data_IF_839336000272
#
_entry.id   IF_839336000272
#
_cell.length_a   1.000
_cell.length_b   1.000
_cell.length_c   1.000
_cell.angle_alpha   90.00
_cell.angle_beta   90.00
_cell.angle_gamma   90.00
#
_symmetry.space_group_name_H-M   'P 1'
#
loop_
_entity.id
_entity.type
_entity.pdbx_description
1 polymer ?
#
# COMPACT_ATOMS: atom_id res chain seq x y z
N UNK A 1 38.83 11.75 -17.17
CA UNK A 1 37.34 11.10 -16.81
C UNK A 1 36.61 11.13 -15.69
N UNK A 2 37.85 10.62 -14.84
CA UNK A 2 37.18 9.79 -13.58
C UNK A 2 35.76 11.14 -12.71
N UNK A 3 35.98 12.27 -12.41
CA UNK A 3 35.70 13.26 -11.83
C UNK A 3 34.29 13.85 -12.46
N UNK A 4 33.94 13.31 -14.00
CA UNK A 4 32.98 13.34 -14.63
C UNK A 4 31.94 12.21 -14.91
N UNK A 5 32.63 11.07 -14.60
CA UNK A 5 31.91 9.58 -14.11
C UNK A 5 31.06 9.95 -12.76
N UNK A 6 32.02 10.51 -11.90
CA UNK A 6 31.91 10.99 -10.22
C UNK A 6 30.42 11.50 -9.99
N UNK A 7 30.51 12.52 -10.97
CA UNK A 7 29.29 13.60 -11.35
C UNK A 7 28.41 12.89 -11.85
N UNK A 8 28.32 12.43 -12.81
CA UNK A 8 27.07 11.50 -13.10
C UNK A 8 25.97 10.38 -12.25
N UNK A 9 27.48 9.58 -11.57
CA UNK A 9 26.72 9.13 -10.48
C UNK A 9 25.92 9.46 -9.48
N UNK A 10 26.64 10.49 -8.73
CA UNK A 10 25.88 11.25 -8.18
C UNK A 10 24.77 11.74 -8.42
N UNK A 11 24.08 12.64 -9.80
CA UNK A 11 23.22 13.11 -10.01
C UNK A 11 22.51 11.27 -10.62
N UNK A 12 22.85 10.60 -10.79
CA UNK A 12 21.96 9.20 -11.07
C UNK A 12 21.04 8.92 -9.87
N UNK A 13 21.92 8.62 -8.63
CA UNK A 13 21.84 8.52 -7.23
C UNK A 13 20.70 9.35 -6.64
N UNK A 14 20.89 10.92 -6.71
CA UNK A 14 19.91 11.66 -6.17
C UNK A 14 18.59 11.49 -6.81
N UNK A 15 18.72 11.83 -8.23
CA UNK A 15 17.37 10.90 -8.85
C UNK A 15 16.74 10.08 -8.52
N UNK A 16 17.43 8.71 -8.47
CA UNK A 16 16.84 7.52 -8.38
C UNK A 16 16.13 7.78 -6.57
N UNK A 17 16.96 7.87 -5.76
CA UNK A 17 16.44 8.40 -3.61
C UNK A 17 15.62 8.99 -4.05
N UNK A 18 15.22 10.27 -4.97
CA UNK A 18 14.13 11.50 -4.96
C UNK A 18 12.90 10.33 -5.53
N UNK A 19 13.04 9.62 -6.77
CA UNK A 19 11.81 8.96 -7.21
C UNK A 19 11.33 7.72 -6.53
N UNK A 20 12.40 6.88 -6.04
CA UNK A 20 12.34 6.21 -4.48
C UNK A 20 11.04 6.35 -3.71
N UNK A 21 11.66 7.44 -2.83
CA UNK A 21 10.72 8.18 -1.54
C UNK A 21 9.78 8.54 -2.64
N UNK A 22 9.19 8.68 -3.51
CA UNK A 22 7.59 9.33 -3.95
C UNK A 22 7.02 7.74 -4.25
N UNK A 23 7.59 6.56 -3.81
CA UNK A 23 7.00 5.31 -4.23
C UNK A 23 7.22 4.20 -3.26
N UNK A 24 7.96 5.02 -2.03
CA UNK A 24 7.34 4.28 -0.85
C UNK A 24 6.37 4.43 -0.16
N UNK A 25 4.95 3.66 -0.71
CA UNK A 25 3.56 3.21 -0.34
C UNK A 25 3.70 3.57 1.37
N UNK A 26 3.37 4.58 2.37
CA UNK A 26 3.42 4.45 3.40
C UNK A 26 2.92 3.86 4.43
N UNK A 27 1.84 3.14 3.85
CA UNK A 27 1.63 1.72 4.54
C UNK A 27 1.51 0.64 3.63
N UNK A 28 2.32 -0.18 3.00
CA UNK A 28 2.41 -0.83 2.02
C UNK A 28 1.55 -1.56 1.23
N UNK A 29 2.12 -1.99 0.21
CA UNK A 29 1.73 -2.52 -1.39
C UNK A 29 0.06 -2.55 -1.27
N UNK A 30 -0.71 -2.47 -0.13
CA UNK A 30 -1.70 -3.30 -0.09
C UNK A 30 -3.24 -2.15 0.54
N UNK A 31 -2.58 -1.35 0.89
CA UNK A 31 -3.41 0.12 1.61
C UNK A 31 -3.94 1.42 0.85
N UNK A 32 -4.91 1.30 0.74
CA UNK A 32 -5.17 3.25 -0.03
C UNK A 32 -4.77 4.05 0.60
N UNK A 33 -4.86 5.24 0.26
CA UNK A 33 -4.05 6.34 0.76
C UNK A 33 -5.21 6.71 1.79
N UNK A 34 -4.25 7.08 2.76
CA UNK A 34 -4.97 8.06 4.29
C UNK A 34 -5.87 6.56 4.66
N UNK A 35 -5.20 5.81 4.74
CA UNK A 35 -5.49 4.46 5.50
C UNK A 35 -4.16 4.82 6.61
N UNK A 36 -4.55 4.34 7.85
CA UNK A 36 -4.06 4.82 9.08
C UNK A 36 -2.52 4.01 9.28
N UNK A 37 -1.50 4.34 10.11
CA UNK A 37 -0.25 3.68 9.61
C UNK A 37 -0.07 2.45 10.63
N UNK A 38 0.51 1.18 10.16
CA UNK A 38 0.90 0.26 10.63
C UNK A 38 0.52 -0.90 9.97
N UNK A 39 0.39 -2.41 10.50
CA UNK A 39 -0.47 -3.31 9.91
C UNK A 39 -1.39 -4.14 9.68
N UNK A 40 -2.37 -3.17 10.36
CA UNK A 40 -4.00 -3.08 9.95
C UNK A 40 -4.42 -1.92 9.42
N UNK A 41 -5.40 -2.24 8.16
CA UNK A 41 -6.28 -1.19 8.19
C UNK A 41 -7.77 -1.11 8.24
N UNK A 42 -8.20 -0.06 8.00
CA UNK A 42 -9.87 -0.13 7.58
C UNK A 42 -10.46 -1.21 6.78
N UNK A 43 -11.45 -2.08 7.01
CA UNK A 43 -12.13 -2.73 6.55
C UNK A 43 -12.54 -2.19 5.09
N UNK A 44 -12.82 -3.15 3.94
CA UNK A 44 -13.76 -2.51 2.77
C UNK A 44 -12.58 -2.40 1.87
N UNK A 45 -13.51 -2.39 0.29
CA UNK A 45 -12.88 -2.01 -0.87
C UNK A 45 -11.79 -0.81 -0.84
N UNK A 46 -12.81 0.24 -0.46
CA UNK A 46 -12.16 1.75 -0.17
C UNK A 46 -10.76 1.45 0.43
N UNK A 47 -10.74 0.62 0.91
CA UNK A 47 -9.40 0.52 1.88
C UNK A 47 -8.22 -0.09 1.29
N UNK A 48 -8.03 -0.81 0.56
CA UNK A 48 -7.62 -1.63 -0.31
C UNK A 48 -7.11 -0.36 -1.86
N UNK A 49 -6.01 -0.96 -1.98
CA UNK A 49 -5.58 -0.12 -3.48
C UNK A 49 -5.87 -0.91 -4.75
N UNK A 50 -6.93 -2.52 -4.03
CA UNK A 50 -7.20 -2.98 -5.34
C UNK A 50 -8.97 -2.54 -6.10
N UNK A 51 -9.32 -3.09 -7.34
CA UNK A 51 -10.35 -2.27 -8.08
C UNK A 51 -11.52 -2.95 -7.27
N UNK A 52 -12.30 -1.90 -6.89
CA UNK A 52 -13.28 -2.48 -5.86
C UNK A 52 -14.73 -2.86 -6.75
N UNK A 53 -14.72 -3.16 -8.16
CA UNK A 53 -15.45 -4.02 -8.90
C UNK A 53 -15.18 -5.39 -9.06
N UNK A 54 -14.18 -5.89 -8.43
CA UNK A 54 -14.19 -7.38 -7.65
C UNK A 54 -14.50 -7.48 -6.86
N UNK A 55 -14.60 -6.66 -5.47
CA UNK A 55 -15.17 -6.96 -4.15
C UNK A 55 -16.35 -7.22 -4.10
N UNK A 56 -16.70 -8.65 -3.59
CA UNK A 56 -18.36 -9.24 -2.85
C UNK A 56 -18.41 -9.02 -2.12
N UNK A 57 -19.56 -9.51 -1.78
CA UNK A 57 -20.31 -9.19 -0.33
C UNK A 57 -19.51 -10.20 0.89
N UNK A 58 -18.83 -11.64 0.61
CA UNK A 58 -18.24 -12.30 1.24
C UNK A 58 -16.99 -11.90 1.47
N UNK A 59 -16.26 -11.09 0.48
CA UNK A 59 -14.71 -10.41 0.88
C UNK A 59 -15.13 -9.38 1.82
N UNK A 60 -16.28 -8.43 2.16
CA UNK A 60 -16.46 -7.89 2.63
C UNK A 60 -16.87 -8.25 3.68
N UNK A 61 -17.68 -8.89 4.48
CA UNK A 61 -17.98 -10.07 5.96
C UNK A 61 -16.92 -10.58 6.32
N UNK A 62 -15.89 -11.05 5.49
CA UNK A 62 -14.72 -11.59 5.94
C UNK A 62 -13.30 -10.72 6.41
N UNK A 63 -13.52 -9.35 5.43
CA UNK A 63 -12.75 -8.30 6.01
C UNK A 63 -13.11 -7.50 7.15
N UNK A 64 -14.30 -7.57 7.31
CA UNK A 64 -14.88 -6.31 8.91
C UNK A 64 -14.47 -7.59 9.96
N UNK A 65 -14.77 -9.15 9.44
CA UNK A 65 -14.85 -10.13 10.65
C UNK A 65 -13.49 -9.60 11.50
N UNK A 66 -12.15 -9.40 10.34
CA UNK A 66 -10.69 -9.25 11.40
C UNK A 66 -10.37 -8.42 12.18
N UNK A 67 -10.05 -7.86 13.18
CA UNK A 67 -9.27 -9.16 13.87
C UNK A 67 -10.22 -10.13 14.49
N UNK A 68 -11.56 -9.75 14.72
CA UNK A 68 -12.23 -10.20 15.58
C UNK A 68 -12.76 -11.91 15.11
N UNK A 69 -12.19 -12.66 15.70
CA UNK A 69 -12.70 -14.16 15.22
C UNK A 69 -14.20 -14.76 14.79
N UNK A 70 -15.23 -14.00 14.74
CA UNK A 70 -16.54 -14.04 15.01
C UNK A 70 -17.03 -14.62 13.59
N UNK A 71 -17.04 -15.77 12.73
CA UNK A 71 -18.11 -15.99 11.64
C UNK A 71 -18.53 -14.94 11.34
N UNK A 72 -18.99 -14.39 9.79
CA UNK A 72 -20.48 -13.79 9.87
C UNK A 72 -21.66 -14.75 9.73
N UNK A 73 -22.23 -14.28 10.83
CA UNK A 73 -23.73 -15.20 10.87
C UNK A 73 -24.46 -14.47 10.57
N UNK A 74 -24.57 -14.48 8.61
CA UNK A 74 -26.01 -14.02 8.29
C UNK A 74 -26.67 -14.90 6.95
N UNK A 75 -27.59 -15.34 8.14
CA UNK A 75 -28.26 -16.61 7.90
C UNK A 75 -29.62 -16.13 7.56
#
# INVERSE_FOLDING_TARGET
MLLKLAALGAVGYAGYKYYEKNRLDENGVAFAKGQPDGRVRNAGPKATTTDEKSWSKTDEELDESFPASDPPANY
#
